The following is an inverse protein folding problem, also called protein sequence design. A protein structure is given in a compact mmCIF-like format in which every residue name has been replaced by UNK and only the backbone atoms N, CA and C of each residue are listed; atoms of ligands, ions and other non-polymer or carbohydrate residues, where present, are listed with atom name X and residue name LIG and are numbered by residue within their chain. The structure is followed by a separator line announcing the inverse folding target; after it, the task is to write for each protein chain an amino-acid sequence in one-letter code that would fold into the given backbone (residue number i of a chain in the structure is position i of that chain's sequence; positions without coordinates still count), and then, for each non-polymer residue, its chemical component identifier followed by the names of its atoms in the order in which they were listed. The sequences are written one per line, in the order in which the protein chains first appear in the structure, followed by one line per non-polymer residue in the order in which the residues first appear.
data_IF_203990542793
#
_entry.id   IF_203990542793
#
_cell.length_a   1.000
_cell.length_b   1.000
_cell.length_c   1.000
_cell.angle_alpha   90.00
_cell.angle_beta   90.00
_cell.angle_gamma   90.00
#
_symmetry.space_group_name_H-M   'P 1'
#
loop_
_entity.id
_entity.type
_entity.pdbx_description
1 polymer ?
#
# COMPACT_ATOMS: atom_id res chain seq x y z
N UNK A 1 11.83 10.02 16.92
CA UNK A 1 10.95 9.22 16.86
C UNK A 1 10.97 7.30 17.11
N UNK A 2 10.20 7.76 18.28
CA UNK A 2 10.37 6.30 19.09
C UNK A 2 9.33 5.53 18.09
N UNK A 3 9.13 4.67 17.34
CA UNK A 3 7.50 4.36 16.30
C UNK A 3 7.46 3.09 17.29
N UNK A 4 7.09 3.16 18.66
CA UNK A 4 6.32 2.54 19.29
C UNK A 4 6.28 0.98 19.02
N UNK A 5 7.27 0.18 18.77
CA UNK A 5 7.47 -1.09 18.19
C UNK A 5 7.99 -1.82 19.09
N UNK A 6 7.71 -2.77 20.30
CA UNK A 6 8.08 -3.71 20.39
C UNK A 6 9.09 -4.99 20.12
N UNK A 7 9.05 -5.11 19.06
CA UNK A 7 9.62 -5.74 18.16
C UNK A 7 10.34 -5.11 16.77
N UNK A 8 11.67 -5.66 16.33
CA UNK A 8 11.92 -4.77 14.77
C UNK A 8 11.36 -5.35 13.75
N UNK A 9 10.87 -6.57 13.91
CA UNK A 9 10.03 -7.49 12.90
C UNK A 9 8.54 -6.22 12.95
N UNK A 10 7.83 -5.79 13.65
CA UNK A 10 7.04 -5.59 14.08
C UNK A 10 7.49 -3.51 13.40
N UNK A 11 8.25 -3.60 13.78
CA UNK A 11 8.42 -2.22 12.77
C UNK A 11 8.75 -2.18 11.60
N UNK A 12 10.09 -3.14 11.07
CA UNK A 12 9.79 -3.21 9.29
C UNK A 12 8.09 -3.65 8.36
N UNK A 13 7.86 -4.00 8.74
CA UNK A 13 6.38 -4.65 8.53
C UNK A 13 5.67 -3.11 8.22
N UNK A 14 5.61 -2.16 9.70
CA UNK A 14 5.01 -0.81 9.68
C UNK A 14 5.70 0.00 8.60
N UNK A 15 6.55 0.07 8.36
CA UNK A 15 7.71 0.57 7.55
C UNK A 15 7.15 0.29 6.08
N UNK A 16 7.15 -0.84 5.73
CA UNK A 16 6.67 -1.35 4.23
C UNK A 16 5.43 -1.15 4.12
N UNK A 17 4.71 -1.12 4.93
CA UNK A 17 3.26 -0.55 5.03
C UNK A 17 2.86 0.56 5.06
N UNK A 18 3.69 1.71 5.39
CA UNK A 18 3.42 3.10 5.27
C UNK A 18 4.37 3.37 3.93
N UNK A 19 5.14 2.47 3.38
CA UNK A 19 5.54 3.24 1.98
C UNK A 19 4.50 2.82 1.26
N UNK A 20 3.87 1.43 1.50
CA UNK A 20 3.05 1.33 -0.10
C UNK A 20 1.75 2.17 0.10
N UNK A 21 0.82 2.40 1.58
CA UNK A 21 -0.14 2.99 1.63
C UNK A 21 0.28 4.73 1.59
N UNK A 22 1.32 5.31 1.94
CA UNK A 22 1.60 6.47 1.46
C UNK A 22 1.92 6.80 -0.11
N UNK A 23 2.24 5.96 -0.62
CA UNK A 23 2.50 6.01 -2.45
C UNK A 23 1.14 6.09 -2.57
N UNK A 24 0.43 5.47 -2.54
CA UNK A 24 -1.23 4.71 -2.84
C UNK A 24 -2.22 6.47 -2.85
N UNK A 25 -2.04 7.14 -1.33
CA UNK A 25 -2.33 8.15 -1.62
C UNK A 25 -1.60 9.52 -2.32
N UNK A 26 -0.20 9.23 -2.00
CA UNK A 26 0.39 10.55 -3.25
C UNK A 26 0.09 10.51 -4.64
N UNK A 27 -0.88 9.17 -5.06
CA UNK A 27 -1.57 8.65 -6.72
C UNK A 27 -3.21 9.35 -6.48
N UNK A 28 -3.51 9.60 -5.15
CA UNK A 28 -4.97 10.08 -5.19
C UNK A 28 -5.54 9.11 -5.04
N UNK A 29 -5.55 7.78 -4.94
CA UNK A 29 -6.38 6.72 -4.15
C UNK A 29 -6.26 6.06 -3.16
N UNK A 30 -8.01 5.73 -2.76
CA UNK A 30 -7.92 5.28 -1.14
C UNK A 30 -6.85 3.98 -1.24
N UNK A 31 -5.72 4.34 -0.14
CA UNK A 31 -5.24 3.20 -0.12
C UNK A 31 -5.37 2.07 0.32
N UNK A 32 -6.16 1.55 1.40
CA UNK A 32 -6.61 0.84 2.19
C UNK A 32 -7.42 0.16 1.02
N UNK A 33 -8.22 0.61 0.08
CA UNK A 33 -9.07 -0.07 -0.75
C UNK A 33 -8.38 -1.00 -1.73
N UNK A 34 -7.19 -0.31 -2.07
CA UNK A 34 -6.76 -0.50 -3.57
C UNK A 34 -5.76 -1.63 -2.80
N UNK A 35 -4.79 -1.90 -1.48
CA UNK A 35 -4.53 -2.57 -0.79
C UNK A 35 -5.35 -3.75 -0.94
N UNK A 36 -6.57 -4.11 -0.02
CA UNK A 36 -7.47 -4.67 -0.16
C UNK A 36 -7.76 -5.58 -1.37
N UNK A 37 -8.00 -5.18 -2.50
CA UNK A 37 -8.04 -5.61 -3.68
C UNK A 37 -7.16 -6.10 -4.45
N UNK A 38 -5.92 -5.40 -4.47
CA UNK A 38 -4.68 -5.72 -4.69
C UNK A 38 -4.62 -7.49 -3.71
N UNK A 39 -4.57 -7.51 -2.98
CA UNK A 39 -4.43 -9.01 -2.33
C UNK A 39 -5.69 -9.88 -2.74
N UNK A 40 -7.06 -9.23 -2.50
CA UNK A 40 -7.54 -10.31 -3.36
C UNK A 40 -7.12 -10.78 -4.91
N UNK A 41 -6.87 -10.30 -5.51
CA UNK A 41 -6.48 -10.47 -6.94
C UNK A 41 -5.14 -11.17 -6.97
N UNK A 42 -4.55 -11.01 -5.76
CA UNK A 42 -2.99 -11.97 -5.87
C UNK A 42 -3.39 -13.57 -5.55
N UNK A 43 -4.02 -13.49 -4.61
CA UNK A 43 -4.88 -14.61 -3.66
C UNK A 43 -5.30 -15.63 -4.96
N UNK A 44 -5.79 -14.91 -5.91
CA UNK A 44 -6.65 -15.86 -7.00
C UNK A 44 -6.11 -15.81 -8.11
N UNK A 45 -4.73 -14.97 -8.37
CA UNK A 45 -4.50 -15.60 -9.31
C UNK A 45 -3.26 -16.08 -9.34
N UNK A 46 -2.51 -15.83 -8.28
CA UNK A 46 -0.93 -15.58 -8.06
C UNK A 46 -0.18 -14.47 -8.55
N UNK A 47 -0.86 -13.07 -8.84
CA UNK A 47 0.06 -12.36 -9.75
C UNK A 47 -0.36 -10.99 -9.31
N UNK A 48 0.58 -10.37 -8.88
CA UNK A 48 0.73 -8.66 -8.19
C UNK A 48 -0.09 -7.90 -9.36
N UNK A 49 -0.96 -7.30 -9.12
CA UNK A 49 -1.43 -6.49 -10.02
C UNK A 49 -0.87 -5.15 -9.75
N UNK A 50 -0.84 -4.68 -10.80
CA UNK A 50 0.54 -3.18 -11.48
C UNK A 50 -0.43 -2.25 -10.56
N UNK A 51 1.41 -1.58 -10.15
CA UNK A 51 1.00 -0.24 -9.08
C UNK A 51 -0.43 0.76 -10.16
N UNK A 52 -1.21 1.48 -9.59
CA UNK A 52 -1.93 1.75 -10.40
C UNK A 52 -1.76 3.69 -10.62
N UNK A 53 -2.11 3.84 -11.69
CA UNK A 53 -1.93 5.22 -12.69
C UNK A 53 -2.39 6.20 -11.29
N UNK A 54 -1.30 7.01 -11.46
CA UNK A 54 -1.75 8.43 -10.45
C UNK A 54 -2.64 9.15 -11.07
N UNK A 55 -3.71 9.82 -10.45
CA UNK A 55 -4.87 9.78 -10.96
C UNK A 55 -4.95 11.45 -11.15
N UNK A 56 -4.73 11.59 -12.58
CA UNK A 56 -4.56 13.36 -12.69
C UNK A 56 -5.93 13.72 -12.81
N UNK A 57 -6.15 15.09 -11.77
CA UNK A 57 -7.27 15.86 -12.03
C UNK A 57 -7.08 16.41 -13.34
N UNK A 58 -8.08 15.82 -14.54
CA UNK A 58 -8.35 16.72 -15.56
C UNK A 58 -8.49 18.25 -15.78
N UNK A 59 -7.86 18.73 -16.70
CA UNK A 59 -8.50 20.07 -16.91
C UNK A 59 -9.79 20.62 -17.17
#
# INVERSE_FOLDING_TARGET
NSYGNASEKGAQTQATFMTILRTLKMRGHNPVQVLVESLKSYVRSGQLPPLPTKITAGG
#
